data_IF_936160651906
#
_entry.id   IF_936160651906
#
_cell.length_a   1.000
_cell.length_b   1.000
_cell.length_c   1.000
_cell.angle_alpha   90.00
_cell.angle_beta   90.00
_cell.angle_gamma   90.00
#
_symmetry.space_group_name_H-M   'P 1'
#
loop_
_entity.id
_entity.type
_entity.pdbx_description
1 polymer ?
#
# COMPACT_ATOMS: atom_id res chain seq x y z
N UNK A 1 -30.22 -24.23 11.64
CA UNK A 1 -29.80 -22.49 11.69
C UNK A 1 -28.54 -22.36 11.22
N UNK A 2 -28.21 -21.40 9.85
CA UNK A 2 -27.49 -21.22 9.22
C UNK A 2 -27.21 -19.82 9.47
N UNK A 3 -26.24 -19.00 10.41
CA UNK A 3 -25.64 -18.36 10.77
C UNK A 3 -24.37 -17.63 9.43
N UNK A 4 -25.28 -16.94 8.79
CA UNK A 4 -24.55 -16.04 8.11
C UNK A 4 -24.33 -14.75 8.37
N UNK A 5 -22.61 -15.04 8.98
CA UNK A 5 -21.66 -14.08 10.00
C UNK A 5 -21.67 -13.01 8.24
N UNK A 6 -22.32 -12.11 8.25
CA UNK A 6 -22.56 -10.95 7.68
C UNK A 6 -21.78 -9.51 8.69
N UNK A 7 -20.65 -9.89 8.75
CA UNK A 7 -20.17 -9.03 9.22
C UNK A 7 -18.67 -8.40 8.41
N UNK A 8 -19.47 -8.31 6.75
CA UNK A 8 -19.35 -7.58 5.52
C UNK A 8 -18.85 -6.27 5.87
N UNK A 9 -18.96 -5.73 7.67
CA UNK A 9 -19.26 -4.47 8.29
C UNK A 9 -18.59 -4.10 9.18
N UNK A 10 -17.47 -4.23 9.52
CA UNK A 10 -16.91 -3.54 10.72
C UNK A 10 -15.39 -3.13 10.42
N UNK A 11 -15.55 -1.90 9.71
CA UNK A 11 -14.24 -0.91 10.21
C UNK A 11 -12.74 -0.72 11.12
N UNK A 12 -12.27 -1.96 10.12
CA UNK A 12 -10.96 -1.34 10.53
C UNK A 12 -10.52 -1.11 9.36
N UNK A 13 -10.67 0.31 9.04
CA UNK A 13 -10.11 1.12 7.99
C UNK A 13 -8.92 1.48 7.90
N UNK A 14 -7.66 0.28 7.66
CA UNK A 14 -6.16 0.67 7.82
C UNK A 14 -6.53 1.48 6.82
N UNK A 15 -5.87 2.44 6.65
CA UNK A 15 -5.31 2.98 5.06
C UNK A 15 -3.65 2.82 5.12
N UNK A 16 -3.08 2.31 3.89
CA UNK A 16 -2.04 1.62 3.40
C UNK A 16 -1.11 3.21 2.58
N UNK A 17 -0.37 3.59 3.15
CA UNK A 17 0.31 5.08 2.25
C UNK A 17 1.98 4.91 2.34
N UNK A 18 2.60 5.39 1.01
CA UNK A 18 4.29 5.06 1.40
C UNK A 18 3.95 6.40 2.29
N UNK A 19 5.48 5.88 3.46
CA UNK A 19 5.75 7.38 4.14
C UNK A 19 6.31 8.40 4.08
N UNK A 20 6.12 9.63 4.03
CA UNK A 20 6.39 10.69 4.27
C UNK A 20 8.24 11.31 3.53
N UNK A 21 8.51 10.16 4.68
CA UNK A 21 10.22 9.92 4.53
C UNK A 21 10.75 9.22 3.14
N UNK A 22 10.13 8.90 2.17
CA UNK A 22 10.69 8.48 0.78
C UNK A 22 10.51 9.11 -0.16
N UNK A 23 11.72 9.15 -1.27
CA UNK A 23 11.76 10.21 -2.38
C UNK A 23 10.80 9.85 -2.68
N UNK A 24 10.44 11.52 -3.91
CA UNK A 24 9.41 11.19 -4.43
C UNK A 24 9.37 10.84 -5.78
N UNK A 25 10.72 10.40 -6.17
CA UNK A 25 11.11 9.59 -7.22
C UNK A 25 10.64 8.17 -7.42
N UNK A 26 10.51 7.47 -6.23
CA UNK A 26 10.09 6.29 -5.79
C UNK A 26 8.53 6.52 -5.44
N UNK A 27 7.98 7.57 -4.61
CA UNK A 27 6.41 7.45 -4.93
C UNK A 27 5.75 7.52 -6.53
N UNK A 28 6.56 8.07 -7.62
CA UNK A 28 5.99 8.17 -8.93
C UNK A 28 6.58 6.85 -9.27
N UNK A 29 7.31 6.24 -9.34
CA UNK A 29 7.53 4.58 -9.41
C UNK A 29 6.58 3.46 -8.88
N UNK A 30 6.32 3.70 -7.84
CA UNK A 30 5.30 2.47 -7.16
C UNK A 30 4.09 2.73 -6.55
N UNK A 31 2.61 2.56 -6.74
CA UNK A 31 1.55 2.71 -6.30
C UNK A 31 0.62 1.55 -5.47
N UNK A 32 0.28 2.23 -4.12
CA UNK A 32 0.00 1.30 -3.22
C UNK A 32 -1.28 1.12 -3.18
N UNK A 33 -2.25 0.60 -3.34
CA UNK A 33 -3.88 0.53 -3.21
C UNK A 33 -4.18 0.64 -1.41
N UNK A 34 -4.64 1.64 -1.12
CA UNK A 34 -4.77 2.47 0.20
C UNK A 34 -5.35 1.57 1.15
N UNK A 35 -6.67 0.40 0.18
CA UNK A 35 -7.70 -0.34 1.22
C UNK A 35 -7.09 -1.82 1.11
N UNK A 36 -5.94 -2.39 0.30
CA UNK A 36 -6.01 -3.80 0.07
C UNK A 36 -4.34 -3.77 0.67
N UNK A 37 -3.66 -2.38 0.15
CA UNK A 37 -2.13 -2.61 0.48
C UNK A 37 -1.32 -2.99 -0.36
N UNK A 38 -2.05 -3.00 -1.76
CA UNK A 38 -1.13 -3.80 -2.62
C UNK A 38 -0.22 -3.08 -3.57
N UNK A 39 0.73 -3.28 -3.44
CA UNK A 39 1.53 -2.65 -4.15
C UNK A 39 1.96 -3.02 -5.70
N UNK A 40 1.52 -2.04 -6.44
CA UNK A 40 2.12 -1.78 -8.18
C UNK A 40 3.29 -0.94 -8.68
N UNK A 41 3.99 -1.17 -9.81
CA UNK A 41 4.42 -0.44 -10.03
C UNK A 41 3.72 0.71 -11.54
N UNK A 42 4.27 1.81 -10.98
CA UNK A 42 3.95 3.22 -12.12
C UNK A 42 4.38 3.35 -13.14
N UNK A 43 5.63 2.80 -12.76
CA UNK A 43 6.64 3.23 -13.94
C UNK A 43 7.93 2.58 -14.21
N UNK A 44 8.71 2.68 -15.24
CA UNK A 44 9.23 1.74 -15.63
C UNK A 44 10.81 1.41 -14.72
N UNK A 45 11.15 0.48 -14.10
CA UNK A 45 12.34 -0.37 -13.52
C UNK A 45 13.05 -0.80 -13.87
N UNK A 46 14.40 0.13 -14.06
CA UNK A 46 15.54 -0.28 -14.87
C UNK A 46 16.56 -1.51 -13.76
N UNK A 47 16.62 -2.41 -13.57
CA UNK A 47 17.56 -2.82 -13.02
C UNK A 47 19.07 -2.34 -12.79
N UNK A 48 19.49 -2.24 -14.66
CA UNK A 48 20.75 -1.27 -14.98
C UNK A 48 21.18 0.07 -13.90
N UNK A 49 19.90 0.37 -13.78
CA UNK A 49 19.98 1.37 -13.27
C UNK A 49 19.63 2.11 -11.37
N UNK A 50 19.31 0.73 -10.69
CA UNK A 50 18.81 0.57 -9.83
C UNK A 50 18.31 -0.46 -9.21
N UNK A 51 19.26 -1.61 -8.48
CA UNK A 51 19.25 -2.93 -8.59
C UNK A 51 18.14 -3.08 -7.39
N UNK A 52 17.94 -2.10 -6.42
CA UNK A 52 17.03 -2.33 -5.17
C UNK A 52 15.90 -1.16 -4.46
N UNK A 53 15.03 -1.28 -4.52
CA UNK A 53 14.29 -0.21 -3.50
C UNK A 53 13.76 -0.17 -2.24
N UNK A 54 14.09 0.55 -1.23
CA UNK A 54 13.55 0.28 -0.12
C UNK A 54 12.03 1.18 -0.24
N UNK A 55 11.24 0.31 0.53
CA UNK A 55 9.47 0.89 0.34
C UNK A 55 8.77 0.70 1.24
N UNK A 56 8.83 2.12 2.37
CA UNK A 56 8.48 2.18 3.46
C UNK A 56 7.06 2.46 3.55
N UNK A 57 6.29 1.51 3.73
CA UNK A 57 4.61 1.58 4.46
C UNK A 57 4.16 1.66 5.76
N UNK A 58 3.42 2.71 5.70
CA UNK A 58 2.54 3.36 6.64
C UNK A 58 0.72 2.67 6.75
N UNK A 59 0.86 2.16 7.91
CA UNK A 59 -0.75 1.54 8.06
C UNK A 59 -1.37 2.13 9.16
N UNK A 60 -2.60 2.61 8.67
CA UNK A 60 -2.97 4.25 9.76
C UNK A 60 -4.33 3.23 10.03
N UNK A 61 -4.79 2.79 10.93
CA UNK A 61 -6.15 2.33 11.53
C UNK A 61 -6.91 2.88 11.70
N UNK A 62 -7.74 3.15 11.53
CA UNK A 62 -9.10 4.64 12.01
C UNK A 62 -10.22 4.15 13.63
N UNK A 63 -9.37 4.00 14.22
CA UNK A 63 -9.17 4.04 15.69
C UNK A 63 -9.56 4.96 16.48
#
# INVERSE_FOLDING_TARGET
VTATDKDEGINQEVYYSFSDTMPAKVQDLFRIDRNSGEIRTAGGLDFEDVQSYDLQIEARDKG
#
